data_IF_375038386355
#
_entry.id   IF_375038386355
#
_cell.length_a   1.000
_cell.length_b   1.000
_cell.length_c   1.000
_cell.angle_alpha   90.00
_cell.angle_beta   90.00
_cell.angle_gamma   90.00
#
_symmetry.space_group_name_H-M   'P 1'
#
loop_
_entity.id
_entity.type
_entity.pdbx_description
1 polymer ?
#
# COMPACT_ATOMS: atom_id res chain seq x y z
N UNK A 1 29.46 12.68 5.40
CA UNK A 1 28.18 12.77 3.98
C UNK A 1 27.29 13.38 5.59
N UNK A 2 26.28 14.64 5.12
CA UNK A 2 25.04 14.54 6.09
C UNK A 2 24.56 13.46 6.17
N UNK A 3 23.87 12.88 7.25
CA UNK A 3 23.01 11.68 7.97
C UNK A 3 21.69 12.25 6.88
N UNK A 4 20.90 11.31 6.57
CA UNK A 4 19.64 11.81 5.99
C UNK A 4 18.86 11.72 7.56
N UNK A 5 18.42 12.91 8.15
CA UNK A 5 17.05 13.24 9.04
C UNK A 5 15.75 12.53 9.03
N UNK A 6 15.57 11.92 9.93
CA UNK A 6 14.01 10.78 9.45
C UNK A 6 13.27 11.50 10.93
N UNK A 7 12.37 11.94 10.30
CA UNK A 7 10.89 12.39 11.62
C UNK A 7 9.71 11.16 11.64
N UNK A 8 9.73 10.69 12.37
CA UNK A 8 9.24 9.12 12.39
C UNK A 8 7.79 9.88 13.48
N UNK A 9 6.62 9.44 13.27
CA UNK A 9 5.33 10.02 13.68
C UNK A 9 4.19 8.58 13.48
N UNK A 10 3.80 8.76 14.20
CA UNK A 10 2.10 7.29 14.62
C UNK A 10 1.18 8.30 14.46
N UNK A 11 0.58 7.37 13.70
CA UNK A 11 -1.28 7.97 13.73
C UNK A 11 -1.46 8.68 14.35
N UNK A 12 -2.63 9.51 14.36
CA UNK A 12 -3.22 10.18 15.55
C UNK A 12 -2.60 10.86 16.10
N UNK A 13 -0.74 10.67 16.70
CA UNK A 13 0.06 11.48 17.26
C UNK A 13 0.24 12.90 17.03
N UNK A 14 0.50 13.51 18.48
CA UNK A 14 0.85 14.74 17.97
C UNK A 14 2.35 14.94 18.46
N UNK A 15 2.60 15.88 17.80
CA UNK A 15 4.15 16.25 18.50
C UNK A 15 4.66 17.78 18.66
N UNK A 16 5.17 18.02 19.58
CA UNK A 16 5.45 19.85 19.23
C UNK A 16 7.13 20.02 18.45
N UNK A 17 6.70 20.95 17.90
CA UNK A 17 7.49 21.60 16.91
C UNK A 17 8.99 21.45 17.68
N UNK A 18 8.78 22.50 19.18
CA UNK A 18 10.24 22.59 19.68
C UNK A 18 11.06 20.78 19.95
N UNK A 19 10.56 20.02 19.86
CA UNK A 19 10.81 18.52 19.97
C UNK A 19 11.39 18.12 19.08
N UNK A 20 10.53 18.35 17.40
CA UNK A 20 11.16 18.32 16.78
C UNK A 20 12.37 18.82 15.76
N UNK A 21 12.65 20.08 16.44
CA UNK A 21 13.45 20.71 15.91
C UNK A 21 15.35 20.81 16.62
N UNK A 22 14.65 20.34 17.67
CA UNK A 22 16.00 19.78 18.88
C UNK A 22 16.11 18.76 18.27
N UNK A 23 15.61 17.83 18.23
CA UNK A 23 15.87 16.51 17.36
C UNK A 23 16.80 16.31 15.77
N UNK A 24 16.10 16.90 15.16
CA UNK A 24 16.43 16.87 13.98
C UNK A 24 17.53 18.31 13.37
N UNK A 25 17.56 19.09 14.38
CA UNK A 25 18.62 20.60 14.16
C UNK A 25 18.05 21.19 13.05
N UNK A 26 16.51 21.18 12.79
CA UNK A 26 15.91 22.07 11.27
C UNK A 26 15.14 23.49 12.56
N UNK A 27 15.24 24.82 11.79
CA UNK A 27 14.61 25.76 12.38
C UNK A 27 13.21 25.64 12.28
N UNK A 28 12.16 25.84 13.14
CA UNK A 28 11.00 26.07 13.66
C UNK A 28 10.03 26.49 12.14
N UNK A 29 10.64 27.09 11.47
CA UNK A 29 9.62 28.01 10.43
C UNK A 29 10.09 27.03 8.78
N UNK A 30 11.29 26.70 8.48
CA UNK A 30 11.66 25.72 7.93
C UNK A 30 11.10 24.50 8.08
N UNK A 31 10.60 23.78 9.04
CA UNK A 31 10.27 22.82 9.24
C UNK A 31 8.48 22.96 8.51
N UNK A 32 8.04 24.07 9.53
CA UNK A 32 6.93 24.19 9.18
C UNK A 32 6.81 24.34 7.36
N UNK A 33 7.68 24.91 6.56
CA UNK A 33 7.03 25.72 5.71
C UNK A 33 7.55 24.24 4.52
N UNK A 34 8.06 23.26 5.11
CA UNK A 34 8.79 21.87 4.81
C UNK A 34 7.58 20.99 4.41
N UNK A 35 7.22 21.13 5.95
CA UNK A 35 5.43 20.13 5.80
C UNK A 35 4.00 20.72 5.15
N UNK A 36 3.92 22.03 5.16
CA UNK A 36 3.23 22.87 4.28
C UNK A 36 3.16 22.44 2.70
N UNK A 37 4.47 22.23 2.45
CA UNK A 37 4.17 21.90 0.97
C UNK A 37 4.25 20.50 1.16
N UNK A 38 4.69 19.48 1.69
CA UNK A 38 4.12 18.49 1.40
C UNK A 38 2.65 17.94 1.62
N UNK A 39 1.68 18.80 2.83
CA UNK A 39 0.35 18.69 2.67
C UNK A 39 -0.09 19.10 0.99
N UNK A 40 0.27 20.19 0.44
CA UNK A 40 0.27 21.06 -1.09
C UNK A 40 0.36 19.72 -1.50
N UNK A 41 1.24 18.80 -1.69
CA UNK A 41 1.31 17.60 -2.90
C UNK A 41 0.61 16.82 -2.36
N UNK A 42 0.39 16.03 -1.30
CA UNK A 42 -0.35 15.55 -0.80
C UNK A 42 -2.09 15.48 -1.18
N UNK A 43 -2.29 16.80 -1.10
CA UNK A 43 -4.01 17.18 -1.70
C UNK A 43 -3.98 17.16 -3.20
N UNK A 44 -2.88 17.52 -3.93
CA UNK A 44 -2.94 17.12 -4.83
C UNK A 44 -2.97 15.82 -5.88
N UNK A 45 -2.73 14.84 -4.99
CA UNK A 45 -2.16 13.47 -5.20
C UNK A 45 -2.91 12.59 -4.29
N UNK A 46 -4.17 12.53 -3.75
CA UNK A 46 -4.40 11.73 -3.11
C UNK A 46 -4.36 10.54 -3.56
N UNK A 47 -4.58 9.62 -2.49
CA UNK A 47 -4.83 8.34 -2.82
C UNK A 47 -5.86 7.79 -3.66
N UNK A 48 -6.16 6.94 -4.75
CA UNK A 48 -7.73 6.75 -4.87
C UNK A 48 -7.95 5.41 -4.44
N UNK A 49 -7.90 5.47 -3.34
CA UNK A 49 -8.59 3.84 -2.47
C UNK A 49 -9.30 4.65 -1.27
N UNK A 50 -9.44 6.26 -1.65
CA UNK A 50 -10.28 6.83 -0.58
C UNK A 50 -11.81 6.38 -1.18
N UNK A 51 -12.65 5.65 0.02
CA UNK A 51 -14.21 5.59 -0.39
C UNK A 51 -14.62 7.39 -0.84
N UNK A 52 -14.73 7.84 -2.01
CA UNK A 52 -14.95 8.90 -2.26
C UNK A 52 -16.55 10.03 -1.13
N UNK A 53 -16.50 9.17 -0.27
CA UNK A 53 -18.13 9.95 0.67
C UNK A 53 -17.10 10.28 2.00
N UNK A 54 -16.07 10.41 2.61
CA UNK A 54 -15.64 11.20 3.33
C UNK A 54 -16.09 12.07 3.49
N UNK A 55 -16.21 12.94 4.72
CA UNK A 55 -16.83 14.70 4.18
C UNK A 55 -15.00 15.10 4.88
N UNK A 56 -14.49 14.57 5.26
CA UNK A 56 -12.92 14.71 5.86
C UNK A 56 -12.02 15.51 4.58
N UNK A 57 -12.26 14.36 3.49
CA UNK A 57 -11.54 14.77 2.12
C UNK A 57 -11.51 16.14 0.92
N UNK A 58 -13.13 16.77 1.49
CA UNK A 58 -13.32 18.06 1.05
C UNK A 58 -12.48 18.92 1.45
N UNK A 59 -12.14 19.44 2.16
CA UNK A 59 -10.67 20.15 3.12
C UNK A 59 -10.17 20.20 3.77
N UNK A 60 -8.82 19.66 2.51
CA UNK A 60 -7.69 19.84 2.07
C UNK A 60 -7.20 20.57 1.76
N UNK A 61 -6.02 21.08 2.72
CA UNK A 61 -5.15 22.28 2.71
C UNK A 61 -3.98 22.29 2.65
N UNK A 62 -2.99 23.14 2.88
CA UNK A 62 -1.09 23.23 3.12
C UNK A 62 -1.04 23.19 4.81
N UNK A 63 -2.52 23.32 5.82
CA UNK A 63 -1.90 23.24 6.89
C UNK A 63 -3.18 21.68 7.14
N UNK A 64 -4.08 21.15 6.73
CA UNK A 64 -4.64 20.19 6.72
C UNK A 64 -4.36 18.59 5.30
N UNK A 65 -3.15 18.32 5.37
CA UNK A 65 -3.32 17.28 4.44
C UNK A 65 -3.60 15.80 4.80
N UNK A 66 -1.73 14.84 5.10
CA UNK A 66 -1.82 13.87 5.64
C UNK A 66 -1.52 14.30 7.50
N UNK A 67 -0.83 15.45 7.40
CA UNK A 67 -0.89 16.18 8.96
C UNK A 67 -1.52 17.20 8.94
N UNK A 68 -1.77 17.36 10.49
CA UNK A 68 -2.55 18.81 10.27
C UNK A 68 -1.41 19.52 11.57
N UNK A 69 -1.39 20.89 11.04
CA UNK A 69 -0.51 21.91 11.44
C UNK A 69 -1.05 22.68 12.41
N UNK A 70 -0.84 22.70 13.28
CA UNK A 70 -1.14 23.31 14.23
C UNK A 70 -0.37 24.65 14.85
N UNK A 71 -0.12 25.28 15.20
CA UNK A 71 0.33 26.57 16.00
C UNK A 71 1.99 26.45 16.56
N UNK A 72 2.16 25.52 17.51
CA UNK A 72 2.96 24.84 18.50
C UNK A 72 3.20 23.49 18.15
N UNK A 73 2.45 22.60 16.96
CA UNK A 73 2.64 21.24 16.89
C UNK A 73 2.09 20.55 15.63
N UNK A 74 2.24 19.48 15.61
CA UNK A 74 2.29 18.87 14.33
C UNK A 74 1.12 17.85 14.66
N UNK A 75 0.05 16.91 13.93
CA UNK A 75 -0.68 15.56 14.33
C UNK A 75 -0.86 15.36 12.99
N UNK A 76 -0.36 13.76 12.77
CA UNK A 76 -0.40 12.39 12.09
C UNK A 76 -2.24 12.64 11.90
N UNK A 77 -2.44 12.50 10.29
CA UNK A 77 -3.87 11.50 10.45
C UNK A 77 -4.02 10.25 9.85
N UNK A 78 -4.79 9.84 9.81
CA UNK A 78 -4.72 8.18 8.78
C UNK A 78 -4.07 7.94 8.04
N UNK A 79 -3.60 8.51 7.69
CA UNK A 79 -2.42 8.35 6.33
C UNK A 79 -0.93 7.83 7.26
N UNK A 80 -0.55 6.70 6.41
CA UNK A 80 0.60 6.28 6.78
C UNK A 80 1.66 5.80 5.65
N UNK A 81 2.83 6.05 5.35
CA UNK A 81 3.98 6.16 4.72
C UNK A 81 4.93 6.61 4.81
N UNK A 82 5.15 7.68 3.71
CA UNK A 82 6.61 8.08 4.02
C UNK A 82 6.77 9.52 2.57
N UNK A 83 7.54 10.55 3.16
CA UNK A 83 7.77 11.58 2.47
C UNK A 83 9.05 12.51 2.40
N UNK A 84 9.78 13.04 1.28
CA UNK A 84 10.97 13.33 1.78
C UNK A 84 10.22 15.14 1.61
N UNK A 85 11.24 15.65 2.14
CA UNK A 85 11.39 17.28 2.54
C UNK A 85 12.83 17.86 2.59
N UNK A 86 13.35 17.98 1.37
CA UNK A 86 14.58 18.57 1.25
C UNK A 86 15.48 17.36 1.42
N UNK A 87 16.07 17.93 2.58
CA UNK A 87 16.98 17.18 3.36
C UNK A 87 16.59 16.15 4.90
N UNK A 88 14.92 15.71 4.92
CA UNK A 88 14.60 15.11 5.96
C UNK A 88 13.45 14.26 5.17
N UNK A 89 13.65 12.96 5.68
CA UNK A 89 12.00 12.43 5.49
C UNK A 89 11.11 12.35 6.60
N UNK A 90 9.91 12.23 6.57
CA UNK A 90 8.59 12.08 7.20
C UNK A 90 8.07 10.40 7.16
N UNK A 91 8.34 9.90 7.97
CA UNK A 91 7.44 8.59 7.84
C UNK A 91 6.23 8.50 8.92
N UNK A 92 5.08 8.17 8.63
CA UNK A 92 3.80 7.83 9.82
C UNK A 92 3.83 6.41 9.66
N UNK A 93 3.73 5.73 10.82
CA UNK A 93 3.52 4.59 10.69
C UNK A 93 2.32 4.21 11.51
N UNK A 94 1.92 2.95 11.66
CA UNK A 94 0.50 2.80 12.19
C UNK A 94 0.76 3.02 13.78
N UNK A 95 -0.25 3.42 14.40
CA UNK A 95 -0.27 3.87 16.08
C UNK A 95 -0.12 2.19 16.58
N UNK A 96 -1.03 1.03 16.00
CA UNK A 96 -0.87 -0.20 16.27
C UNK A 96 0.65 -0.80 16.68
N UNK A 97 1.23 -0.47 16.12
CA UNK A 97 2.62 -0.63 16.32
C UNK A 97 3.32 0.15 17.63
N UNK A 98 3.28 1.43 17.76
CA UNK A 98 3.64 2.72 18.69
C UNK A 98 4.03 1.62 19.98
N UNK A 99 5.74 1.78 20.06
CA UNK A 99 6.75 0.99 21.06
C UNK A 99 5.83 1.87 22.84
N UNK A 100 5.76 0.87 23.42
CA UNK A 100 5.10 1.74 24.99
C UNK A 100 6.43 2.38 25.46
N UNK A 101 6.20 3.28 26.52
CA UNK A 101 6.86 4.44 27.27
C UNK A 101 8.08 3.82 27.70
N UNK A 102 7.98 2.23 28.16
CA UNK A 102 9.24 1.60 28.95
C UNK A 102 10.43 0.56 28.04
N UNK A 103 10.32 0.31 26.60
CA UNK A 103 10.90 -0.06 26.29
C UNK A 103 12.49 0.31 25.60
N UNK A 104 13.12 -0.38 24.47
CA UNK A 104 14.40 0.25 24.28
C UNK A 104 14.10 0.60 22.57
N UNK A 105 13.45 2.17 23.01
CA UNK A 105 13.02 3.05 21.60
C UNK A 105 13.30 2.34 19.93
N UNK A 106 14.61 1.87 19.78
CA UNK A 106 15.30 1.67 18.56
C UNK A 106 15.11 -0.03 18.05
N UNK A 107 14.94 -0.87 18.85
CA UNK A 107 14.56 -1.74 18.39
C UNK A 107 13.24 -2.39 18.22
N UNK A 108 12.66 -1.63 18.65
CA UNK A 108 10.93 -1.48 18.46
C UNK A 108 10.37 -0.73 17.27
N UNK A 109 11.25 0.50 17.06
CA UNK A 109 10.44 0.98 15.50
C UNK A 109 11.20 0.09 14.60
N UNK A 110 12.30 -0.26 14.39
CA UNK A 110 12.35 -1.74 13.29
C UNK A 110 11.26 -2.55 13.31
N UNK A 111 10.59 -3.19 14.37
CA UNK A 111 10.15 -3.78 14.31
C UNK A 111 8.71 -3.66 13.88
N UNK A 112 7.79 -2.31 14.18
CA UNK A 112 7.18 -1.58 14.25
C UNK A 112 7.54 -1.45 12.47
N UNK A 113 8.34 -0.87 11.76
CA UNK A 113 8.66 -0.83 10.34
C UNK A 113 8.19 -2.14 9.80
N UNK A 114 9.04 -2.99 10.61
CA UNK A 114 8.76 -4.73 9.74
C UNK A 114 7.49 -5.21 9.59
N UNK A 115 6.62 -4.57 10.22
CA UNK A 115 5.46 -5.21 10.64
C UNK A 115 4.45 -4.42 9.82
N UNK A 116 4.70 -3.17 9.60
CA UNK A 116 3.89 -2.36 8.53
C UNK A 116 4.36 -2.75 7.09
N UNK A 117 5.33 -3.21 7.04
CA UNK A 117 5.75 -3.39 5.33
C UNK A 117 5.43 -5.39 4.93
N UNK A 118 5.16 -5.67 6.25
CA UNK A 118 4.63 -7.11 6.12
C UNK A 118 3.18 -6.93 5.80
N UNK A 119 2.19 -5.86 6.63
CA UNK A 119 1.24 -5.82 6.32
C UNK A 119 0.91 -4.99 4.70
N UNK A 120 1.43 -4.14 4.24
CA UNK A 120 1.91 -4.06 2.87
C UNK A 120 1.88 -4.45 1.80
N UNK A 121 3.01 -5.49 2.34
CA UNK A 121 2.85 -6.59 1.55
C UNK A 121 1.82 -7.21 1.24
N UNK A 122 1.51 -7.91 2.32
CA UNK A 122 -0.10 -8.69 1.70
C UNK A 122 -1.15 -8.30 1.45
N UNK A 123 -1.36 -6.70 1.32
CA UNK A 123 -2.40 -6.22 1.07
C UNK A 123 -2.57 -5.47 0.32
N UNK A 124 -1.62 -4.87 -0.38
CA UNK A 124 -1.21 -4.46 -2.03
C UNK A 124 -0.46 -5.31 -2.94
N UNK A 125 -0.06 -6.82 -2.41
CA UNK A 125 0.62 -7.63 -3.10
C UNK A 125 1.80 -7.15 -3.85
N UNK A 126 2.92 -6.64 -2.76
CA UNK A 126 4.12 -6.01 -3.60
C UNK A 126 5.39 -7.21 -3.33
N UNK A 127 4.76 -8.14 -3.12
CA UNK A 127 5.50 -10.02 -3.12
C UNK A 127 6.80 -9.70 -2.84
N UNK A 128 7.40 -9.07 -1.87
CA UNK A 128 8.15 -9.02 -0.62
C UNK A 128 8.36 -10.56 -0.35
N UNK A 129 9.59 -11.18 -0.75
CA UNK A 129 9.84 -12.45 0.57
C UNK A 129 10.22 -12.50 2.15
N UNK A 130 9.86 -12.94 2.29
CA UNK A 130 9.91 -13.25 3.99
C UNK A 130 11.32 -12.97 3.98
N UNK A 131 12.48 -13.55 3.07
CA UNK A 131 13.56 -13.60 3.28
C UNK A 131 14.54 -12.44 3.20
N UNK A 132 13.88 -11.42 2.54
CA UNK A 132 14.10 -10.64 1.64
C UNK A 132 13.72 -9.49 3.50
N UNK A 133 12.76 -9.47 3.80
CA UNK A 133 12.63 -8.90 5.03
C UNK A 133 13.23 -9.77 6.16
N UNK A 134 13.71 -10.29 6.30
CA UNK A 134 14.59 -11.00 7.37
C UNK A 134 16.10 -10.88 7.63
N UNK A 135 16.18 -10.44 5.61
CA UNK A 135 17.48 -9.79 5.67
C UNK A 135 17.72 -7.94 6.25
N UNK A 136 16.62 -7.77 5.87
CA UNK A 136 16.47 -5.99 6.64
C UNK A 136 17.01 -6.12 7.78
N UNK A 137 16.02 -7.11 8.78
CA UNK A 137 16.70 -7.67 10.36
C UNK A 137 18.42 -7.26 10.40
N UNK A 138 18.81 -8.11 10.06
CA UNK A 138 20.21 -8.39 9.90
C UNK A 138 21.29 -7.26 9.45
N UNK A 139 20.80 -6.82 8.59
CA UNK A 139 21.57 -5.20 7.93
C UNK A 139 21.39 -4.31 8.57
N UNK A 140 21.34 -4.32 9.58
CA UNK A 140 21.25 -2.77 10.42
C UNK A 140 20.44 -1.71 9.69
N UNK A 141 19.32 -2.52 9.44
CA UNK A 141 18.12 -1.93 8.77
C UNK A 141 18.12 0.08 9.15
N UNK A 142 18.17 0.49 8.15
CA UNK A 142 17.87 2.04 7.89
C UNK A 142 16.50 2.30 8.59
N UNK A 143 15.95 3.08 9.18
CA UNK A 143 14.98 3.34 10.08
C UNK A 143 14.16 4.26 9.40
N UNK A 144 13.97 4.30 7.80
CA UNK A 144 13.87 4.83 6.79
C UNK A 144 13.01 4.12 5.69
N UNK A 145 11.84 3.88 5.75
CA UNK A 145 10.88 3.77 4.67
C UNK A 145 11.54 3.84 2.89
N UNK A 146 11.84 5.19 2.92
CA UNK A 146 12.45 5.30 1.66
C UNK A 146 13.41 4.85 1.49
N UNK A 147 14.76 4.29 2.45
CA UNK A 147 15.54 3.50 1.92
C UNK A 147 15.23 2.18 1.44
N UNK A 148 14.48 1.46 2.16
CA UNK A 148 13.78 0.19 2.15
C UNK A 148 13.00 -0.11 1.11
N UNK A 149 12.29 1.26 0.42
CA UNK A 149 11.90 1.03 -1.01
C UNK A 149 12.60 0.99 -2.00
N UNK A 150 13.60 2.06 -1.52
CA UNK A 150 14.74 2.02 -2.92
C UNK A 150 15.72 0.51 -2.79
N UNK A 151 15.55 0.16 -1.86
CA UNK A 151 16.05 -1.31 -1.97
C UNK A 151 15.46 -2.11 -2.14
N UNK A 152 14.11 -2.39 -2.33
CA UNK A 152 12.89 -3.16 -2.86
C UNK A 152 12.80 -2.62 -4.14
N UNK A 153 13.19 -1.39 -4.20
CA UNK A 153 13.03 -1.72 -6.24
C UNK A 153 14.47 -2.01 -6.89
N UNK A 154 15.81 -1.57 -5.94
CA UNK A 154 17.43 -1.82 -6.80
C UNK A 154 17.13 -3.48 -7.07
N UNK A 155 16.73 -4.00 -5.32
CA UNK A 155 16.54 -5.75 -5.11
C UNK A 155 16.23 -6.43 -6.39
N UNK A 156 14.62 -5.80 -6.71
CA UNK A 156 13.88 -6.51 -7.77
C UNK A 156 14.25 -6.66 -8.64
N UNK A 157 14.15 -5.41 -9.43
CA UNK A 157 15.03 -4.70 -10.36
C UNK A 157 15.97 -5.87 -10.80
N UNK A 158 17.09 -5.79 -10.12
CA UNK A 158 18.61 -6.58 -10.12
C UNK A 158 18.26 -8.26 -10.62
N UNK A 159 17.20 -8.62 -9.94
CA UNK A 159 16.91 -10.06 -9.94
C UNK A 159 16.03 -10.11 -11.27
N UNK A 160 15.39 -9.54 -12.09
CA UNK A 160 14.68 -9.45 -13.08
C UNK A 160 16.01 -9.05 -14.39
N UNK A 161 16.77 -8.30 -14.42
CA UNK A 161 17.67 -8.07 -15.16
C UNK A 161 18.58 -9.44 -15.52
N UNK A 162 19.22 -9.66 -14.11
CA UNK A 162 19.85 -10.80 -14.11
C UNK A 162 19.22 -12.05 -15.05
N UNK A 163 18.40 -12.52 -15.24
CA UNK A 163 17.52 -13.15 -15.86
C UNK A 163 17.15 -12.60 -17.66
N UNK A 164 17.99 -11.72 -18.04
CA UNK A 164 18.05 -10.99 -19.08
C UNK A 164 17.17 -9.54 -19.41
N UNK A 165 17.51 -8.71 -20.04
CA UNK A 165 17.22 -7.08 -20.18
C UNK A 165 15.59 -7.36 -20.78
N UNK A 166 15.15 -6.17 -20.70
CA UNK A 166 14.00 -5.93 -21.53
C UNK A 166 13.80 -5.41 -22.66
N UNK A 167 14.03 -6.22 -23.79
CA UNK A 167 14.39 -5.36 -25.52
C UNK A 167 13.13 -5.88 -25.98
N UNK A 168 12.68 -4.60 -26.56
CA UNK A 168 11.93 -4.25 -27.77
C UNK A 168 11.95 -4.44 -29.35
N UNK A 169 11.46 -4.08 -30.48
CA UNK A 169 11.35 -3.99 -31.48
C UNK A 169 11.26 -2.76 -31.67
N UNK A 170 12.53 -1.50 -31.80
CA UNK A 170 12.17 0.09 -32.04
C UNK A 170 12.14 0.07 -34.08
N UNK A 171 10.98 0.82 -34.44
CA UNK A 171 11.25 1.89 -35.57
C UNK A 171 12.41 2.41 -35.71
N UNK A 172 13.16 2.55 -36.34
CA UNK A 172 14.10 2.88 -36.62
C UNK A 172 14.28 3.40 -38.40
N UNK A 173 14.43 4.85 -38.49
CA UNK A 173 14.45 5.08 -39.83
C UNK A 173 16.50 5.55 -40.54
N UNK A 174 16.66 4.91 -40.95
CA UNK A 174 18.10 5.21 -41.17
C UNK A 174 18.11 5.39 -42.76
N UNK A 175 19.39 6.11 -43.21
CA UNK A 175 19.60 6.34 -44.51
C UNK A 175 21.02 5.38 -44.83
N UNK A 176 21.07 4.06 -45.54
CA UNK A 176 22.14 3.06 -45.58
C UNK A 176 22.27 2.86 -47.41
N UNK A 177 23.55 1.84 -47.26
CA UNK A 177 23.81 2.43 -48.54
C UNK A 177 23.43 0.73 -49.40
N UNK A 178 22.97 0.40 -48.38
CA UNK A 178 22.25 -1.57 -48.48
C UNK A 178 21.08 -1.60 -48.39
N UNK A 179 20.35 -1.95 -49.03
CA UNK A 179 18.52 -2.08 -48.76
C UNK A 179 18.59 -3.50 -47.87
N UNK A 180 18.22 -2.96 -46.67
CA UNK A 180 17.91 -4.06 -45.44
C UNK A 180 16.52 -3.48 -44.99
N UNK A 181 15.43 -4.09 -44.93
CA UNK A 181 14.35 -3.73 -44.26
C UNK A 181 13.23 -3.55 -45.40
N UNK A 182 12.41 -2.46 -45.05
CA UNK A 182 11.25 -2.24 -45.52
C UNK A 182 11.91 -0.49 -46.35
N UNK A 183 12.05 -0.21 -47.26
CA UNK A 183 12.39 1.18 -47.90
C UNK A 183 10.99 2.03 -48.17
N UNK A 184 11.30 3.13 -47.40
CA UNK A 184 10.35 4.63 -47.53
C UNK A 184 10.37 5.07 -48.47
N UNK A 185 9.16 4.23 -49.40
CA UNK A 185 9.14 4.92 -50.69
C UNK A 185 8.89 6.48 -50.95
N UNK A 186 7.88 6.70 -50.52
CA UNK A 186 7.91 8.10 -50.02
C UNK A 186 8.85 9.25 -49.61
N UNK A 187 9.77 8.68 -48.77
CA UNK A 187 10.82 9.61 -48.58
C UNK A 187 11.87 9.21 -49.73
N UNK A 188 12.32 8.44 -50.19
CA UNK A 188 13.17 7.31 -51.18
C UNK A 188 12.95 8.28 -52.31
N UNK A 189 11.30 8.62 -53.11
CA UNK A 189 11.26 9.33 -53.90
C UNK A 189 11.30 11.01 -53.65
N UNK A 190 11.35 11.62 -52.81
CA UNK A 190 12.04 12.82 -52.78
C UNK A 190 13.30 13.47 -52.72
N UNK A 191 14.23 12.37 -52.42
CA UNK A 191 15.46 12.55 -52.38
C UNK A 191 15.71 13.22 -54.25
N UNK A 192 16.23 13.86 -53.63
CA UNK A 192 17.38 14.99 -54.81
C UNK A 192 18.75 13.78 -55.59
N UNK A 193 19.00 14.06 -56.89
CA UNK A 193 19.92 13.13 -57.40
C UNK A 193 20.90 12.66 -56.82
N UNK A 194 21.79 13.49 -56.04
CA UNK A 194 23.12 13.69 -55.70
C UNK A 194 22.88 12.87 -53.99
N UNK A 195 21.53 12.54 -53.36
CA UNK A 195 21.30 11.85 -52.46
C UNK A 195 21.36 10.66 -52.57
N UNK A 196 20.70 10.02 -53.80
CA UNK A 196 20.67 8.55 -54.52
C UNK A 196 21.48 7.29 -54.32
N UNK A 197 22.65 7.56 -53.62
CA UNK A 197 23.54 6.84 -53.05
C UNK A 197 23.41 6.14 -51.74
N UNK A 198 22.22 6.43 -50.75
CA UNK A 198 21.94 5.29 -49.50
C UNK A 198 20.32 5.75 -50.12
N UNK A 199 19.65 4.29 -49.36
CA UNK A 199 17.98 3.94 -49.77
C UNK A 199 17.82 5.20 -47.92
N UNK A 200 16.29 5.12 -48.02
CA UNK A 200 15.60 5.48 -46.67
C UNK A 200 14.58 4.42 -46.31
N UNK A 201 15.59 3.78 -45.15
CA UNK A 201 15.28 2.46 -44.81
C UNK A 201 14.42 2.63 -43.31
N UNK A 202 13.24 1.84 -43.22
CA UNK A 202 12.70 1.54 -42.09
C UNK A 202 12.71 -0.10 -41.54
N UNK A 203 13.81 -0.25 -40.73
CA UNK A 203 13.85 -1.56 -39.78
C UNK A 203 13.41 -1.35 -38.42
N UNK A 204 13.31 -2.53 -37.84
CA UNK A 204 12.65 -2.77 -36.67
C UNK A 204 14.11 -3.49 -36.09
N UNK A 205 14.59 -2.74 -34.80
CA UNK A 205 16.07 -2.99 -34.03
C UNK A 205 15.39 -3.32 -33.07
N UNK A 206 15.98 -4.55 -32.65
CA UNK A 206 15.65 -5.61 -31.23
C UNK A 206 16.40 -4.43 -29.98
N UNK A 207 16.45 -3.53 -29.20
CA UNK A 207 17.03 -2.28 -28.94
C UNK A 207 16.43 -2.88 -27.06
N UNK A 208 17.76 -2.40 -26.36
CA UNK A 208 17.47 -2.18 -24.91
C UNK A 208 17.11 -1.17 -24.74
N UNK A 209 17.04 0.28 -25.20
CA UNK A 209 16.97 1.47 -25.36
C UNK A 209 15.61 2.06 -25.53
N UNK A 210 14.24 1.22 -24.72
CA UNK A 210 13.05 1.39 -24.30
C UNK A 210 12.48 2.30 -23.63
N UNK A 211 11.47 2.99 -23.40
CA UNK A 211 10.95 3.56 -22.88
C UNK A 211 10.97 3.23 -20.92
N UNK A 212 11.18 1.51 -20.79
CA UNK A 212 10.99 0.96 -20.06
C UNK A 212 12.00 1.02 -19.46
N UNK A 213 12.66 0.48 -20.16
CA UNK A 213 14.20 0.73 -19.53
C UNK A 213 14.70 2.30 -19.53
N UNK A 214 14.68 3.15 -19.74
CA UNK A 214 14.43 4.59 -20.09
C UNK A 214 14.37 5.01 -18.09
N UNK A 215 12.94 4.53 -17.84
CA UNK A 215 12.26 4.62 -16.66
C UNK A 215 13.42 4.42 -15.49
N UNK A 216 13.50 2.81 -16.09
CA UNK A 216 14.31 1.99 -15.01
C UNK A 216 15.69 3.00 -14.47
N UNK A 217 16.23 3.42 -15.84
CA UNK A 217 17.74 4.76 -15.58
C UNK A 217 17.42 5.60 -15.06
N UNK A 218 16.16 6.27 -15.26
CA UNK A 218 15.91 7.21 -14.63
C UNK A 218 15.94 7.19 -13.11
N UNK A 219 15.43 5.66 -13.17
CA UNK A 219 15.05 5.43 -11.39
C UNK A 219 15.99 5.26 -10.41
N UNK A 220 16.94 4.56 -11.20
CA UNK A 220 18.08 4.19 -10.79
C UNK A 220 19.03 5.42 -10.34
N UNK A 221 19.21 6.07 -11.40
CA UNK A 221 20.09 7.45 -11.52
C UNK A 221 19.71 8.60 -9.82
N UNK A 222 18.55 8.63 -10.01
CA UNK A 222 17.38 9.11 -8.98
C UNK A 222 17.69 8.90 -7.44
N UNK A 223 17.66 7.59 -7.54
CA UNK A 223 17.57 6.89 -6.09
C UNK A 223 19.22 6.51 -5.38
N UNK A 224 19.90 6.52 -7.36
CA UNK A 224 21.79 6.61 -6.03
C UNK A 224 21.99 8.05 -5.74
N UNK A 225 21.82 9.25 -6.24
CA UNK A 225 21.92 10.20 -6.05
C UNK A 225 21.32 11.08 -4.79
N UNK A 226 20.36 10.31 -3.93
CA UNK A 226 19.72 10.57 -2.82
C UNK A 226 19.39 9.54 -1.57
N UNK A 227 19.98 8.39 -2.00
CA UNK A 227 20.43 7.57 -1.11
C UNK A 227 21.66 7.42 -0.29
N UNK A 228 21.34 7.23 1.28
CA UNK A 228 22.33 7.55 2.13
C UNK A 228 22.87 5.85 2.72
N UNK A 229 21.92 4.90 2.22
CA UNK A 229 22.63 3.59 2.73
C UNK A 229 23.35 2.96 1.91
N UNK A 230 24.08 2.22 2.22
CA UNK A 230 25.91 1.95 1.77
C UNK A 230 24.97 0.84 0.69
N UNK A 231 24.33 -0.10 1.65
CA UNK A 231 23.76 -1.49 0.57
C UNK A 231 22.68 -0.78 -0.40
N UNK A 232 22.30 0.22 -0.97
CA UNK A 232 21.83 0.72 -1.56
C UNK A 232 22.44 1.27 -2.90
N UNK A 233 23.69 2.04 -2.44
CA UNK A 233 24.46 2.54 -3.43
C UNK A 233 25.25 1.33 -4.33
N UNK A 234 25.52 0.31 -2.99
CA UNK A 234 26.41 -0.69 -4.08
C UNK A 234 25.43 -1.01 -5.20
N UNK A 235 24.27 -1.52 -5.23
CA UNK A 235 23.44 -2.47 -5.77
C UNK A 235 22.74 -1.22 -7.13
N UNK A 236 22.92 -0.20 -6.78
CA UNK A 236 22.44 0.89 -7.62
C UNK A 236 23.50 1.56 -8.43
N UNK A 237 24.63 0.93 -8.15
CA UNK A 237 25.95 1.31 -8.98
C UNK A 237 25.80 0.21 -9.95
N UNK A 238 26.21 -1.23 -9.36
CA UNK A 238 25.53 -2.01 -10.35
C UNK A 238 24.38 -1.91 -11.47
N UNK A 239 23.59 -1.56 -10.96
CA UNK A 239 22.60 -1.18 -11.80
C UNK A 239 22.77 -0.08 -12.65
N UNK A 240 23.62 1.20 -12.36
CA UNK A 240 23.93 1.81 -13.07
C UNK A 240 25.00 0.95 -14.47
N UNK A 241 26.31 0.78 -14.32
CA UNK A 241 26.45 -0.23 -14.85
C UNK A 241 25.97 -0.87 -15.79
N UNK A 242 25.15 -1.59 -15.65
CA UNK A 242 23.81 -2.70 -16.62
C UNK A 242 22.95 -1.24 -17.63
N UNK A 243 22.66 -0.32 -17.54
CA UNK A 243 21.77 0.36 -18.16
C UNK A 243 23.05 1.84 -19.07
N UNK A 244 23.93 1.37 -19.03
CA UNK A 244 25.12 1.96 -19.85
C UNK A 244 24.71 2.40 -20.93
N UNK A 245 24.23 1.51 -22.11
CA UNK A 245 23.90 1.50 -23.08
C UNK A 245 22.22 2.16 -23.48
N UNK A 246 21.63 2.58 -22.21
CA UNK A 246 20.17 2.91 -22.37
C UNK A 246 20.43 4.96 -22.54
N UNK A 247 19.91 4.85 -23.48
CA UNK A 247 19.58 6.85 -23.41
C UNK A 247 19.06 7.30 -22.19
N UNK A 248 19.45 8.27 -21.32
CA UNK A 248 18.71 9.04 -20.21
C UNK A 248 17.50 10.04 -20.78
N UNK A 249 16.43 9.58 -20.42
CA UNK A 249 15.54 10.86 -20.37
C UNK A 249 14.95 11.12 -19.56
N UNK A 250 14.68 12.31 -19.25
CA UNK A 250 13.50 12.91 -17.89
C UNK A 250 12.10 12.50 -18.12
N UNK A 251 11.84 11.37 -16.98
CA UNK A 251 10.62 10.96 -17.31
C UNK A 251 9.19 12.04 -17.07
N UNK A 252 8.28 11.91 -17.74
CA UNK A 252 7.00 12.81 -16.85
C UNK A 252 6.02 11.81 -16.67
N UNK A 253 4.76 12.09 -16.38
CA UNK A 253 3.76 11.42 -15.89
C UNK A 253 2.77 10.33 -17.27
N UNK A 254 3.05 11.21 -18.27
CA UNK A 254 2.73 10.74 -19.33
C UNK A 254 3.58 9.35 -19.94
N UNK A 255 4.96 9.52 -19.13
CA UNK A 255 5.62 8.70 -19.92
C UNK A 255 5.16 7.17 -18.77
N UNK A 256 5.29 7.15 -17.53
CA UNK A 256 4.78 6.36 -16.57
C UNK A 256 3.32 5.87 -17.13
N UNK A 257 2.35 6.76 -17.68
CA UNK A 257 1.13 5.97 -17.97
C UNK A 257 0.94 5.11 -19.51
N UNK A 258 2.22 5.58 -20.28
CA UNK A 258 2.51 4.79 -21.44
C UNK A 258 2.80 3.66 -20.90
N UNK A 259 3.43 3.41 -20.20
CA UNK A 259 3.77 2.06 -19.82
C UNK A 259 3.13 0.79 -20.08
N UNK A 260 2.74 -0.15 -21.07
CA UNK A 260 2.11 -0.95 -20.82
C UNK A 260 2.71 -2.75 -20.97
N UNK A 261 1.89 -2.95 -20.03
CA UNK A 261 2.41 -4.35 -19.51
C UNK A 261 1.47 -5.81 -20.34
N UNK A 262 2.12 -6.80 -21.10
CA UNK A 262 2.38 -7.45 -21.98
C UNK A 262 2.91 -9.01 -21.47
N UNK A 263 2.28 -10.23 -21.93
CA UNK A 263 2.92 -11.50 -21.22
C UNK A 263 4.60 -10.90 -21.32
N UNK A 264 5.18 -9.81 -22.50
CA UNK A 264 6.73 -10.15 -22.60
C UNK A 264 7.13 -9.45 -21.40
N UNK A 265 6.69 -8.38 -20.63
CA UNK A 265 7.10 -7.66 -20.39
C UNK A 265 6.80 -7.70 -18.49
N UNK A 266 5.50 -8.12 -17.99
CA UNK A 266 4.67 -8.62 -16.88
C UNK A 266 6.19 -9.20 -15.51
N UNK A 267 6.71 -9.39 -16.06
CA UNK A 267 7.74 -9.80 -14.86
C UNK A 267 8.33 -8.25 -14.33
N UNK A 268 8.50 -7.32 -14.89
CA UNK A 268 9.26 -5.90 -14.46
C UNK A 268 8.29 -4.73 -14.01
N UNK A 269 6.79 -5.68 -13.45
CA UNK A 269 5.89 -4.91 -13.55
C UNK A 269 5.84 -4.40 -11.67
N UNK A 270 6.54 -5.52 -11.18
CA UNK A 270 6.47 -5.22 -9.53
C UNK A 270 8.00 -3.55 -9.88
N UNK A 271 9.10 -4.15 -10.40
CA UNK A 271 10.60 -3.31 -10.36
C UNK A 271 9.49 -1.41 -10.91
N UNK A 272 8.53 -2.30 -12.19
CA UNK A 272 7.94 -0.31 -12.14
C UNK A 272 7.47 0.35 -11.13
N UNK A 273 6.32 -0.70 -10.79
CA UNK A 273 5.83 -0.10 -9.98
C UNK A 273 6.56 0.58 -8.41
N UNK A 274 7.41 0.32 -7.91
CA UNK A 274 8.21 0.68 -7.15
C UNK A 274 9.36 1.91 -7.48
N UNK A 275 9.67 2.01 -8.90
CA UNK A 275 10.34 2.70 -9.64
C UNK A 275 8.91 3.84 -9.76
N UNK A 276 7.98 3.97 -9.77
CA UNK A 276 7.35 4.89 -9.87
C UNK A 276 7.10 5.52 -8.74
N UNK A 277 6.66 4.85 -7.65
CA UNK A 277 6.78 5.32 -5.89
C UNK A 277 8.33 5.93 -5.40
N UNK A 278 9.47 5.19 -5.93
CA UNK A 278 10.79 6.35 -5.42
C UNK A 278 11.00 6.97 -6.17
N UNK A 279 10.67 7.42 -7.97
CA UNK A 279 10.77 8.54 -8.56
C UNK A 279 9.83 9.40 -7.98
N UNK A 280 8.81 9.35 -7.58
CA UNK A 280 7.43 10.42 -7.23
C UNK A 280 8.20 10.91 -6.16
N UNK A 281 8.39 9.75 -4.86
CA UNK A 281 9.09 10.66 -3.97
C UNK A 281 10.56 11.32 -3.94
N UNK A 282 11.06 10.87 -4.67
CA UNK A 282 12.30 11.40 -4.96
C UNK A 282 12.61 13.04 -5.85
N UNK A 283 11.38 13.26 -6.35
CA UNK A 283 11.26 14.39 -7.36
C UNK A 283 11.79 14.17 -8.58
N UNK A 284 11.98 12.80 -8.95
CA UNK A 284 12.38 12.17 -10.03
C UNK A 284 11.33 12.13 -11.58
N UNK A 285 10.33 13.15 -11.32
CA UNK A 285 9.35 13.03 -12.52
C UNK A 285 9.17 14.60 -12.83
N UNK A 286 9.66 14.72 -14.13
CA UNK A 286 9.95 16.29 -14.75
C UNK A 286 8.25 16.79 -14.54
N UNK A 287 8.18 18.29 -13.66
CA UNK A 287 6.76 18.57 -13.99
C UNK A 287 6.33 18.55 -12.49
N UNK A 288 6.33 17.63 -12.11
CA UNK A 288 6.27 17.27 -10.75
C UNK A 288 6.70 17.67 -9.44
N UNK A 289 5.91 18.28 -8.41
CA UNK A 289 6.54 17.78 -7.10
C UNK A 289 6.71 16.71 -6.45
N UNK A 290 8.00 16.68 -5.85
CA UNK A 290 8.36 15.30 -5.11
C UNK A 290 7.13 15.09 -4.34
N UNK A 291 6.47 13.97 -4.26
CA UNK A 291 5.30 13.60 -3.56
C UNK A 291 5.79 12.39 -2.61
N UNK A 292 5.34 12.15 -1.48
CA UNK A 292 4.82 10.71 -0.36
C UNK A 292 4.25 9.73 -1.05
N UNK A 293 4.47 8.70 -0.96
CA UNK A 293 3.32 7.16 -0.71
C UNK A 293 2.88 7.58 0.50
N UNK A 294 1.62 7.89 0.67
CA UNK A 294 0.96 7.61 1.61
C UNK A 294 -0.40 6.71 1.58
N UNK A 295 -0.80 6.02 2.50
CA UNK A 295 -2.23 4.56 1.99
C UNK A 295 -2.75 5.20 3.47
N UNK A 296 -4.34 5.13 3.41
CA UNK A 296 -5.11 5.52 4.17
C UNK A 296 -5.26 3.85 5.18
N UNK A 297 -4.86 4.23 6.29
CA UNK A 297 -4.89 2.89 7.35
C UNK A 297 -5.86 1.96 7.24
N UNK A 298 -7.14 2.53 7.52
CA UNK A 298 -8.17 2.31 7.50
C UNK A 298 -8.44 1.04 6.22
N UNK A 299 -8.15 1.39 4.60
CA UNK A 299 -8.01 0.30 3.63
C UNK A 299 -7.21 -0.55 3.94
N UNK A 300 -5.92 -0.30 3.99
CA UNK A 300 -4.59 -1.01 4.64
C UNK A 300 -4.89 -1.95 5.73
N UNK A 301 -6.08 -2.19 6.72
CA UNK A 301 -6.33 -2.87 7.51
C UNK A 301 -7.85 -3.55 7.14
N UNK A 302 -8.13 -3.47 6.42
CA UNK A 302 -9.30 -3.96 5.67
C UNK A 302 -8.35 -5.12 4.79
N UNK A 303 -7.65 -4.62 3.83
CA UNK A 303 -7.04 -5.35 2.96
C UNK A 303 -6.07 -5.81 3.74
N UNK A 304 -5.61 -6.36 4.78
CA UNK A 304 -4.65 -6.85 5.65
C UNK A 304 -5.74 -7.66 5.94
N UNK A 305 -6.97 -7.29 6.56
CA UNK A 305 -7.90 -8.59 7.03
C UNK A 305 -8.81 -9.35 5.70
N UNK A 306 -8.66 -9.19 4.83
CA UNK A 306 -9.02 -9.93 3.59
C UNK A 306 -7.91 -11.02 3.55
N UNK A 307 -7.12 -10.75 3.36
CA UNK A 307 -5.59 -11.77 3.34
C UNK A 307 -5.59 -12.60 4.62
N UNK A 308 -6.08 -12.22 6.32
CA UNK A 308 -6.37 -13.04 7.16
C UNK A 308 -7.41 -14.13 6.96
N UNK A 309 -8.64 -13.52 6.21
CA UNK A 309 -9.80 -14.44 6.62
C UNK A 309 -9.45 -14.81 5.03
N UNK A 310 -9.17 -14.79 4.01
CA UNK A 310 -9.23 -15.71 2.89
C UNK A 310 -8.28 -16.99 3.32
N UNK A 311 -7.13 -17.00 4.39
CA UNK A 311 -6.34 -17.99 4.63
C UNK A 311 -7.11 -18.58 6.04
N UNK A 312 -7.43 -18.11 6.86
CA UNK A 312 -8.08 -18.74 8.10
C UNK A 312 -9.63 -19.74 7.85
N UNK A 313 -10.18 -18.96 6.64
CA UNK A 313 -11.05 -19.55 6.13
C UNK A 313 -11.49 -19.78 4.69
N UNK A 314 -10.29 -21.19 4.43
CA UNK A 314 -9.83 -21.83 3.23
C UNK A 314 -10.90 -22.34 2.62
N UNK A 315 -12.10 -23.08 3.27
CA UNK A 315 -13.64 -23.87 3.03
C UNK A 315 -14.48 -22.75 2.90
N UNK A 316 -14.28 -21.81 3.04
CA UNK A 316 -15.74 -20.77 2.77
C UNK A 316 -15.15 -20.22 1.58
N UNK A 317 -16.08 -19.32 0.75
CA UNK A 317 -15.78 -18.19 0.10
C UNK A 317 -15.97 -16.94 0.73
N UNK A 318 -15.10 -16.48 0.77
CA UNK A 318 -14.63 -14.70 1.11
C UNK A 318 -15.09 -13.67 0.39
N UNK A 319 -16.04 -12.83 -0.17
CA UNK A 319 -16.32 -11.90 -0.96
C UNK A 319 -15.94 -10.70 -0.49
N UNK A 320 -15.50 -9.81 -1.39
CA UNK A 320 -15.16 -8.69 -0.68
C UNK A 320 -15.79 -7.71 -1.07
N UNK A 321 -15.96 -6.38 -0.31
CA UNK A 321 -17.02 -5.17 -1.03
C UNK A 321 -18.41 -5.37 -1.80
N UNK A 322 -18.72 -6.32 -1.71
CA UNK A 322 -19.53 -6.90 -2.64
C UNK A 322 -20.65 -6.01 -2.56
N UNK A 323 -21.14 -5.31 -3.57
CA UNK A 323 -22.20 -4.06 -3.81
C UNK A 323 -23.32 -4.90 -3.25
N UNK A 324 -24.39 -4.24 -1.95
CA UNK A 324 -25.89 -4.46 -1.36
C UNK A 324 -26.63 -3.38 -1.77
N UNK A 325 -27.48 -3.10 -2.52
CA UNK A 325 -28.65 -2.38 -2.72
C UNK A 325 -29.57 -2.18 -1.83
N UNK A 326 -29.73 -0.95 -0.83
CA UNK A 326 -30.59 -0.87 0.39
C UNK A 326 -32.10 -0.65 -0.22
N UNK A 327 -32.16 0.42 -0.98
CA UNK A 327 -33.74 0.05 -1.53
C UNK A 327 -33.68 -0.50 -2.89
N UNK A 328 -34.78 -1.19 -2.93
CA UNK A 328 -35.19 -1.65 -4.18
C UNK A 328 -36.62 -0.56 -5.19
N UNK A 329 -35.96 0.43 -6.00
CA UNK A 329 -37.42 0.73 -7.24
C UNK A 329 -37.66 2.14 -6.35
N UNK A 330 -37.82 3.19 -7.17
CA UNK A 330 -38.08 4.26 -6.46
C UNK A 330 -37.12 5.38 -6.85
N UNK A 331 -37.59 7.12 -6.54
CA UNK A 331 -37.04 8.25 -6.93
C UNK A 331 -35.82 8.69 -6.24
N UNK A 332 -35.27 7.44 -5.03
CA UNK A 332 -34.75 8.33 -4.13
C UNK A 332 -33.27 7.33 -4.41
N UNK A 333 -31.78 8.54 -4.54
CA UNK A 333 -31.05 8.00 -4.55
C UNK A 333 -30.38 7.63 -3.26
N UNK A 334 -30.47 6.28 -3.37
CA UNK A 334 -29.50 5.88 -2.20
C UNK A 334 -28.04 5.20 -2.40
N UNK A 335 -27.65 5.66 -1.43
CA UNK A 335 -25.76 4.90 -1.41
C UNK A 335 -25.70 3.72 -1.14
N UNK A 336 -24.75 3.53 -2.09
CA UNK A 336 -24.51 1.75 -2.55
C UNK A 336 -23.87 1.48 -0.81
N UNK A 337 -24.11 0.01 -0.48
CA UNK A 337 -23.58 -0.21 0.77
C UNK A 337 -22.52 -1.47 0.06
N UNK A 338 -21.49 -1.47 1.06
CA UNK A 338 -20.37 -2.29 0.74
C UNK A 338 -19.77 -2.90 2.06
N UNK A 339 -20.61 -4.32 2.68
CA UNK A 339 -19.65 -4.39 3.82
C UNK A 339 -18.44 -4.98 3.35
N UNK A 340 -17.64 -4.29 4.16
CA UNK A 340 -16.14 -5.21 3.88
C UNK A 340 -15.76 -6.87 3.40
N UNK A 341 -16.77 -7.77 4.31
CA UNK A 341 -16.45 -8.70 4.18
C UNK A 341 -18.00 -9.61 4.45
N UNK A 342 -18.29 -10.69 3.33
CA UNK A 342 -19.60 -11.65 3.16
C UNK A 342 -18.46 -12.62 3.35
N UNK A 343 -19.12 -13.87 4.32
CA UNK A 343 -18.82 -15.07 4.30
C UNK A 343 -19.53 -16.53 3.97
N UNK A 344 -19.49 -16.85 2.58
CA UNK A 344 -20.60 -17.88 2.18
C UNK A 344 -20.33 -19.02 2.23
N UNK A 345 -21.30 -20.18 2.29
CA UNK A 345 -20.81 -21.19 2.56
C UNK A 345 -22.10 -21.79 1.77
N UNK A 346 -21.44 -22.72 0.23
CA UNK A 346 -22.31 -23.01 -0.49
C UNK A 346 -22.78 -21.87 -0.98
N UNK A 347 -22.60 -20.97 -1.61
CA UNK A 347 -22.93 -19.71 -2.48
C UNK A 347 -24.49 -19.11 -1.74
N UNK A 348 -24.23 -19.52 -0.10
CA UNK A 348 -25.36 -18.49 0.70
C UNK A 348 -24.44 -18.09 1.96
N UNK A 349 -24.83 -16.81 1.81
CA UNK A 349 -24.14 -16.71 3.34
C UNK A 349 -24.48 -16.57 4.84
N UNK A 350 -23.84 -16.90 5.44
CA UNK A 350 -23.51 -16.99 6.27
C UNK A 350 -22.96 -16.41 7.80
N UNK A 351 -22.10 -14.96 7.40
CA UNK A 351 -21.95 -14.19 8.73
C UNK A 351 -21.38 -12.89 7.59
N UNK A 352 -22.19 -11.88 8.38
CA UNK A 352 -21.07 -10.96 7.58
C UNK A 352 -20.38 -10.06 8.98
N UNK A 353 -19.01 -9.60 8.34
CA UNK A 353 -17.73 -9.03 9.21
C UNK A 353 -17.32 -8.02 8.44
N UNK A 354 -17.07 -6.78 9.22
CA UNK A 354 -16.64 -5.56 8.92
C UNK A 354 -14.90 -5.21 10.04
N UNK A 355 -14.65 -4.45 9.64
CA UNK A 355 -13.31 -4.37 10.18
C UNK A 355 -13.01 -2.63 10.48
N UNK A 356 -12.97 -2.76 11.78
CA UNK A 356 -12.54 -1.12 12.51
C UNK A 356 -11.06 -0.86 12.73
N UNK A 357 -10.45 -0.58 12.32
CA UNK A 357 -8.80 0.57 12.26
C UNK A 357 -9.58 1.00 13.64
N UNK A 358 -10.09 0.97 14.95
CA UNK A 358 -10.13 2.22 15.77
C UNK A 358 -9.83 1.33 17.53
N UNK A 359 -10.01 2.42 18.39
CA UNK A 359 -9.85 1.95 19.94
C UNK A 359 -11.03 1.31 20.60
N UNK A 360 -11.43 0.40 20.70
CA UNK A 360 -12.15 -0.11 21.58
C UNK A 360 -12.19 0.55 22.71
N UNK A 361 -13.18 1.65 23.41
CA UNK A 361 -13.41 1.57 24.76
C UNK A 361 -14.16 0.80 25.87
N UNK A 362 -14.40 0.96 26.85
CA UNK A 362 -14.95 0.46 28.01
C UNK A 362 -15.69 1.77 28.46
N UNK A 363 -16.99 1.73 28.78
CA UNK A 363 -18.08 2.12 29.82
C UNK A 363 -18.56 1.15 30.62
N UNK A 364 -18.61 1.37 32.07
CA UNK A 364 -19.70 1.02 32.56
C UNK A 364 -19.22 -0.88 32.58
N UNK A 365 -18.03 -0.99 32.37
CA UNK A 365 -17.81 -2.67 32.26
C UNK A 365 -18.19 -3.29 31.18
N UNK A 366 -18.44 -2.77 30.26
CA UNK A 366 -19.14 -3.00 28.60
C UNK A 366 -18.72 -2.31 28.03
N UNK A 367 -17.93 -2.89 26.72
CA UNK A 367 -17.45 -2.82 25.27
C UNK A 367 -18.47 -1.13 24.24
N UNK A 368 -17.85 -0.83 24.12
CA UNK A 368 -18.58 0.59 23.62
C UNK A 368 -17.98 0.34 22.58
N UNK A 369 -18.92 0.39 21.49
CA UNK A 369 -18.99 -0.14 19.76
C UNK A 369 -19.94 1.38 19.28
N UNK A 370 -19.17 1.98 17.93
CA UNK A 370 -20.07 3.00 17.88
C UNK A 370 -21.60 2.61 17.26
N UNK A 371 -22.62 3.32 17.50
CA UNK A 371 -23.95 3.23 17.07
C UNK A 371 -24.19 2.76 15.42
N UNK A 372 -23.08 3.78 14.70
CA UNK A 372 -23.13 3.70 12.98
C UNK A 372 -22.45 2.43 12.85
N UNK A 373 -21.68 1.62 13.31
CA UNK A 373 -21.19 0.79 12.95
C UNK A 373 -22.27 -0.32 13.29
N UNK A 374 -22.80 -0.39 14.47
CA UNK A 374 -23.90 -1.29 14.45
C UNK A 374 -25.13 -1.43 13.65
N UNK A 375 -25.54 -0.35 13.38
CA UNK A 375 -26.50 0.14 12.25
C UNK A 375 -26.05 -0.38 11.00
N UNK A 376 -24.74 0.03 10.68
CA UNK A 376 -24.05 -0.52 9.48
C UNK A 376 -23.90 -2.23 9.06
N UNK A 377 -23.77 -2.99 9.40
CA UNK A 377 -23.34 -4.46 10.03
C UNK A 377 -25.03 -5.02 9.83
N UNK A 378 -26.08 -4.26 10.73
CA UNK A 378 -27.03 -5.46 10.88
C UNK A 378 -28.29 -4.62 9.77
N UNK A 379 -28.07 -4.06 9.25
CA UNK A 379 -28.48 -3.32 7.75
C UNK A 379 -27.87 -4.20 6.54
N UNK A 380 -26.70 -4.68 6.72
CA UNK A 380 -25.94 -5.35 5.58
C UNK A 380 -26.49 -6.89 5.84
N UNK A 381 -26.55 -7.73 7.42
CA UNK A 381 -27.52 -8.55 7.47
C UNK A 381 -28.34 -8.96 6.87
N UNK A 382 -29.55 -7.89 7.24
CA UNK A 382 -30.53 -7.68 6.51
C UNK A 382 -30.88 -8.15 5.08
N UNK A 383 -30.10 -7.16 4.56
CA UNK A 383 -30.37 -7.24 2.72
C UNK A 383 -30.23 -8.43 2.23
N UNK A 384 -28.73 -9.15 2.85
CA UNK A 384 -28.65 -10.50 2.64
C UNK A 384 -29.70 -11.41 3.05
N UNK A 385 -30.35 -11.64 4.25
CA UNK A 385 -31.66 -12.56 4.58
C UNK A 385 -32.51 -12.28 3.76
N UNK A 386 -32.53 -11.24 3.64
CA UNK A 386 -33.76 -10.80 2.35
C UNK A 386 -33.79 -11.38 1.12
N UNK A 387 -32.57 -11.13 0.88
CA UNK A 387 -31.66 -11.36 -0.80
C UNK A 387 -32.24 -13.00 -1.28
N UNK A 388 -31.49 -13.79 0.13
CA UNK A 388 -31.35 -15.44 -0.28
C UNK A 388 -32.20 -16.36 1.01
N UNK A 389 -33.33 -15.42 1.09
CA UNK A 389 -34.65 -16.13 1.81
C UNK A 389 -33.66 -17.08 3.47
N UNK A 390 -32.53 -16.40 3.72
CA UNK A 390 -32.12 -16.83 5.01
C UNK A 390 -32.77 -16.08 6.23
N UNK A 391 -32.11 -16.60 7.17
CA UNK A 391 -32.55 -15.83 8.56
C UNK A 391 -30.75 -16.26 9.67
N UNK A 392 -31.45 -14.76 10.87
CA UNK A 392 -30.24 -14.78 11.48
C UNK A 392 -28.76 -15.09 11.31
N UNK A 393 -28.48 -13.94 10.32
CA UNK A 393 -26.84 -14.21 9.88
C UNK A 393 -26.05 -13.58 10.38
N UNK A 394 -25.36 -14.31 11.45
CA UNK A 394 -24.52 -13.57 12.64
C UNK A 394 -23.42 -12.28 11.88
N UNK A 395 -23.23 -10.97 12.27
CA UNK A 395 -22.34 -10.14 12.51
C UNK A 395 -21.35 -10.30 13.12
N UNK A 396 -20.27 -9.58 12.79
CA UNK A 396 -19.10 -9.77 13.53
C UNK A 396 -18.25 -8.37 13.21
N UNK A 397 -17.84 -7.56 14.33
CA UNK A 397 -17.06 -6.43 14.21
C UNK A 397 -15.15 -6.64 14.39
N UNK A 398 -14.60 -6.63 13.93
CA UNK A 398 -13.03 -6.85 14.11
C UNK A 398 -12.33 -5.48 14.41
N UNK A 399 -11.42 -5.82 15.25
CA UNK A 399 -10.48 -4.75 15.96
C UNK A 399 -8.99 -5.12 16.03
N UNK A 400 -8.00 -4.31 15.81
CA UNK A 400 -6.43 -4.58 16.19
C UNK A 400 -6.74 -4.63 17.30
N UNK A 401 -5.75 -5.26 17.98
CA UNK A 401 -5.07 -5.22 19.27
C UNK A 401 -3.78 -5.61 19.22
N UNK A 402 -2.91 -4.43 19.86
CA UNK A 402 -1.11 -4.77 20.55
C UNK A 402 -1.27 -4.65 21.43
N UNK A 403 0.34 -4.88 21.93
CA UNK A 403 0.34 -4.66 23.41
C UNK A 403 0.71 -3.57 23.88
N UNK A 404 0.54 -2.40 23.00
CA UNK A 404 0.22 -0.75 23.23
C UNK A 404 -0.70 -0.36 22.71
N UNK A 405 -2.08 -1.07 22.02
CA UNK A 405 -3.16 -0.76 21.18
C UNK A 405 -4.32 -1.83 21.66
N UNK A 406 -5.60 -1.26 22.49
CA UNK A 406 -6.26 -2.16 22.58
C UNK A 406 -6.13 -3.26 23.84
N UNK A 407 -5.14 -2.75 24.48
CA UNK A 407 -4.21 -3.66 25.78
C UNK A 407 -5.06 -3.89 26.86
N UNK A 408 -6.15 -3.06 27.24
CA UNK A 408 -6.73 -3.21 28.21
C UNK A 408 -7.57 -3.91 28.27
N UNK A 409 -8.30 -4.20 27.16
CA UNK A 409 -9.57 -5.20 26.56
C UNK A 409 -9.08 -6.60 27.12
N UNK A 410 -9.72 -6.75 27.80
CA UNK A 410 -9.69 -8.84 28.29
C UNK A 410 -10.06 -9.89 27.21
N UNK A 411 -9.42 -10.09 26.79
CA UNK A 411 -9.55 -11.77 26.08
C UNK A 411 -10.14 -12.97 27.43
N UNK A 412 -11.18 -13.56 27.17
CA UNK A 412 -11.69 -14.67 27.88
C UNK A 412 -10.44 -15.59 27.30
N UNK A 413 -9.99 -16.70 28.28
CA UNK A 413 -8.71 -17.57 27.94
C UNK A 413 -8.91 -18.37 26.59
N UNK A 414 -7.94 -18.24 25.65
CA UNK A 414 -7.83 -18.84 24.76
C UNK A 414 -9.05 -18.36 23.47
N UNK A 415 -9.54 -17.41 23.57
CA UNK A 415 -10.57 -16.56 22.47
C UNK A 415 -9.79 -15.27 22.01
N UNK A 416 -10.03 -15.05 20.92
CA UNK A 416 -10.00 -13.51 20.02
C UNK A 416 -11.38 -12.67 20.40
N UNK A 417 -12.54 -12.91 21.02
CA UNK A 417 -13.59 -12.92 21.18
C UNK A 417 -13.70 -12.14 22.61
N UNK A 418 -14.16 -10.47 22.26
CA UNK A 418 -14.01 -9.81 23.67
C UNK A 418 -15.18 -8.95 24.16
N UNK A 419 -16.29 -9.97 22.77
CA UNK A 419 -18.24 -8.94 23.78
C UNK A 419 -19.02 -9.94 22.46
N UNK A 420 -20.19 -10.56 23.09
CA UNK A 420 -20.92 -10.51 22.07
C UNK A 420 -22.05 -10.02 22.88
N UNK A 421 -23.32 -9.70 21.67
CA UNK A 421 -24.98 -9.13 22.29
C UNK A 421 -25.54 -10.33 21.11
N UNK A 422 -26.71 -9.29 21.21
CA UNK A 422 -27.97 -9.79 20.77
C UNK A 422 -28.73 -8.89 20.36
N UNK A 423 -28.88 -8.55 18.98
CA UNK A 423 -30.08 -7.42 18.06
C UNK A 423 -31.56 -7.80 18.80
N UNK A 424 -32.54 -6.98 18.59
CA UNK A 424 -33.25 -6.75 18.97
C UNK A 424 -34.62 -8.37 17.95
N UNK A 425 -33.72 -8.60 16.95
CA UNK A 425 -34.61 -10.13 16.01
C UNK A 425 -33.65 -11.26 16.42
N UNK A 426 -32.69 -10.93 17.47
CA UNK A 426 -32.74 -12.80 17.99
C UNK A 426 -30.67 -12.76 17.31
N UNK A 427 -30.79 -11.76 16.33
CA UNK A 427 -29.52 -12.04 15.49
C UNK A 427 -28.22 -11.86 16.53
N UNK A 428 -27.26 -12.89 16.36
CA UNK A 428 -25.78 -12.24 17.21
C UNK A 428 -25.01 -11.70 16.19
N UNK A 429 -24.42 -10.48 17.45
CA UNK A 429 -23.32 -9.63 17.07
C UNK A 429 -21.82 -10.28 18.21
N UNK A 430 -20.49 -10.60 17.71
CA UNK A 430 -19.50 -10.67 17.88
C UNK A 430 -18.61 -9.71 17.48
N UNK A 431 -17.96 -9.54 18.61
CA UNK A 431 -16.77 -8.59 18.76
C UNK A 431 -15.54 -9.14 18.49
N UNK A 432 -14.79 -9.25 17.69
CA UNK A 432 -13.41 -10.09 17.89
C UNK A 432 -11.83 -8.97 17.71
N UNK A 433 -11.03 -9.60 18.39
CA UNK A 433 -9.45 -8.59 18.19
C UNK A 433 -8.72 -9.38 17.49
N UNK A 434 -8.09 -8.66 16.66
CA UNK A 434 -6.68 -9.51 15.62
C UNK A 434 -5.53 -8.94 16.48
N UNK A 435 -4.59 -9.99 16.97
CA UNK A 435 -3.44 -9.72 17.16
C UNK A 435 -2.29 -9.08 16.16
N UNK A 436 -1.89 -7.69 16.25
CA UNK A 436 -1.29 -7.30 15.53
C UNK A 436 0.48 -7.77 15.60
N UNK A 437 0.59 -8.58 16.73
CA UNK A 437 1.99 -8.33 17.68
C UNK A 437 2.67 -9.72 16.53
N UNK A 438 1.64 -10.70 16.03
CA UNK A 438 1.95 -11.51 15.10
C UNK A 438 2.66 -11.04 13.79
N UNK A 439 2.61 -10.10 13.57
CA UNK A 439 3.65 -9.48 12.15
C UNK A 439 4.74 -8.71 12.57
N UNK A 440 5.46 -8.51 14.03
CA UNK A 440 6.37 -8.35 14.20
C UNK A 440 7.15 -9.58 14.03
N UNK A 441 6.67 -10.63 14.07
CA UNK A 441 7.29 -12.21 14.08
C UNK A 441 7.61 -12.84 12.96
N UNK A 442 6.34 -12.15 11.74
CA UNK A 442 5.99 -13.01 11.10
C UNK A 442 5.03 -12.90 9.71
N UNK A 443 4.58 -13.44 9.09
CA UNK A 443 3.51 -13.46 8.79
C UNK A 443 2.45 -14.55 8.83
N UNK A 444 2.15 -14.98 10.08
CA UNK A 444 1.39 -15.69 10.81
C UNK A 444 -0.17 -15.08 10.58
N UNK A 445 -0.75 -16.65 11.01
CA UNK A 445 -2.56 -15.91 11.21
C UNK A 445 -2.28 -16.30 12.74
N UNK A 446 -2.78 -15.34 13.48
CA UNK A 446 -3.45 -15.27 14.86
C UNK A 446 -4.24 -16.72 15.02
N UNK A 447 -3.78 -18.05 15.54
CA UNK A 447 -4.64 -19.18 15.68
C UNK A 447 -5.86 -18.66 16.99
N UNK A 448 -5.84 -17.82 17.58
CA UNK A 448 -6.86 -17.44 18.64
C UNK A 448 -7.84 -16.63 17.69
N UNK A 449 -7.80 -15.83 16.90
CA UNK A 449 -8.66 -15.40 15.87
C UNK A 449 -9.12 -16.32 15.54
N UNK A 450 -8.60 -16.94 14.20
CA UNK A 450 -9.00 -18.18 13.73
C UNK A 450 -9.65 -19.25 14.30
N UNK A 451 -9.34 -19.77 15.13
CA UNK A 451 -10.67 -20.27 16.06
C UNK A 451 -11.20 -20.02 16.66
N UNK A 452 -11.71 -18.86 16.95
CA UNK A 452 -13.63 -18.20 17.20
C UNK A 452 -14.08 -17.81 16.18
N UNK A 453 -13.51 -17.10 15.08
CA UNK A 453 -14.26 -17.46 13.90
C UNK A 453 -14.72 -19.21 13.48
N UNK A 454 -14.09 -20.00 13.34
CA UNK A 454 -14.07 -21.34 12.93
C UNK A 454 -15.67 -22.05 14.03
N UNK A 455 -15.31 -21.57 15.38
CA UNK A 455 -16.65 -21.55 16.27
C UNK A 455 -17.86 -20.99 15.91
N UNK A 456 -18.12 -19.58 15.16
CA UNK A 456 -19.05 -19.23 15.21
C UNK A 456 -19.53 -19.61 13.59
N UNK A 457 -18.61 -20.40 12.93
CA UNK A 457 -19.21 -20.67 11.53
C UNK A 457 -19.98 -21.88 11.68
N UNK A 458 -19.60 -22.87 12.60
CA UNK A 458 -19.37 -24.54 13.02
C UNK A 458 -18.61 -25.27 11.73
N UNK A 459 -18.32 -26.54 11.88
CA UNK A 459 -17.80 -27.73 11.76
C UNK A 459 -18.33 -27.63 9.98
N UNK A 460 -18.02 -27.97 9.17
CA UNK A 460 -18.29 -28.55 7.19
C UNK A 460 -19.63 -30.02 8.12
N UNK A 461 -20.75 -30.12 7.57
CA UNK A 461 -21.36 -31.16 7.61
C UNK A 461 -20.89 -32.04 6.94
N UNK A 462 -20.36 -33.06 7.37
CA UNK A 462 -19.82 -34.15 6.78
C UNK A 462 -20.91 -35.01 5.34
N UNK A 463 -21.25 -34.18 4.17
CA UNK A 463 -22.06 -34.63 3.15
C UNK A 463 -21.26 -34.95 2.02
N UNK A 464 -20.09 -33.90 1.81
CA UNK A 464 -19.51 -34.58 0.50
C UNK A 464 -18.19 -35.17 1.15
N UNK A 465 -18.04 -36.26 1.49
CA UNK A 465 -16.81 -37.16 1.79
C UNK A 465 -16.65 -38.37 0.47
N UNK A 466 -18.14 -38.04 -0.17
CA UNK A 466 -18.17 -38.86 -1.26
C UNK A 466 -18.24 -38.52 -2.55
N UNK A 467 -17.17 -38.18 -2.76
CA UNK A 467 -16.00 -38.40 -4.28
C UNK A 467 -15.13 -37.75 -3.74
N UNK A 468 -13.97 -38.90 -4.24
CA UNK A 468 -12.29 -38.44 -4.39
C UNK A 468 -11.72 -38.16 -5.53
#
# INVERSE_FOLDING_TARGET
MPSLKILTLYEHKEMRYSEITNNLGIPEDKLKESLRKLNRTFARNLPKSSSNDSPEEKDLDENRGFLILYSNSVKARHYVGFARAGNFVVQVLPKVFEPSENEEKNADTNDALLAFLRMLNVAYGLKIREVELAQLREKRTPESLLEIFIYLFASTLWSEVQRGYHKEYIEIQNEERFLKGKLLMSKELRKLPHQRHTFSLEMHEFSEDNLLNQIFYAAVRTSLARTTWRVNKKLLGELMMIFDEVSFKEITKTDLERVHFTRLNERFKRAFTLAKIVLSTLGGIQGEEASGFFIDMNDLFERFMLWVLKRSLWEYEVEYQKELKLLKNGNILSRKQYPDFIINRNGTPVAVLDAKYKSLGTSEGKLQVSPDSLRQVYVYAKILEEKYGVSGIPVVLIFPKSNAYNSSIKTEDNEATVGGATFFDGRRLLVLVYDMETLKEGLKIDEKFRKSLCNLLGPRSNLDASEK
#
